data_IF_458273763847
#
_entry.id   IF_458273763847
#
_cell.length_a   1.000
_cell.length_b   1.000
_cell.length_c   1.000
_cell.angle_alpha   90.00
_cell.angle_beta   90.00
_cell.angle_gamma   90.00
#
_symmetry.space_group_name_H-M   'P 1'
#
loop_
_entity.id
_entity.type
_entity.pdbx_description
1 polymer ?
#
# COMPACT_ATOMS: atom_id res chain seq x y z
N UNK A 1 1.47 -0.04 20.57
CA UNK A 1 1.38 -1.49 20.53
C UNK A 1 1.60 -2.02 21.37
N UNK A 2 0.78 -3.60 21.34
CA UNK A 2 1.54 -4.80 22.64
C UNK A 2 2.75 -4.29 23.07
N UNK A 3 2.76 -4.75 24.44
CA UNK A 3 4.41 -4.69 24.64
C UNK A 3 4.53 -6.18 25.07
N UNK A 4 3.51 -6.53 25.38
CA UNK A 4 3.02 -8.16 26.14
C UNK A 4 3.20 -9.28 24.86
N UNK A 5 2.22 -9.05 23.82
CA UNK A 5 1.99 -9.50 22.76
C UNK A 5 3.66 -9.60 21.93
N UNK A 6 4.01 -8.17 22.16
CA UNK A 6 5.84 -8.10 21.35
C UNK A 6 6.61 -9.27 22.09
N UNK A 7 6.69 -9.03 23.38
CA UNK A 7 7.61 -10.16 24.40
C UNK A 7 7.35 -11.41 23.71
N UNK A 8 6.25 -11.72 23.42
CA UNK A 8 5.96 -13.51 23.30
C UNK A 8 6.28 -14.02 21.61
N UNK A 9 5.92 -12.56 20.75
CA UNK A 9 6.76 -13.14 19.55
C UNK A 9 7.77 -12.74 19.23
N UNK A 10 8.87 -11.89 20.22
CA UNK A 10 10.16 -12.23 20.41
C UNK A 10 10.77 -13.50 20.59
N UNK A 11 10.40 -13.83 22.17
CA UNK A 11 10.73 -15.40 22.94
C UNK A 11 10.47 -16.17 21.87
N UNK A 12 9.18 -16.31 21.56
CA UNK A 12 8.76 -17.30 20.58
C UNK A 12 9.58 -17.39 19.15
N UNK A 13 9.85 -16.30 18.69
CA UNK A 13 10.91 -16.56 17.52
C UNK A 13 12.91 -16.29 17.81
N UNK A 14 13.40 -16.25 18.91
CA UNK A 14 14.93 -16.06 19.13
C UNK A 14 14.98 -16.67 20.38
N UNK A 15 14.30 -17.18 21.74
CA UNK A 15 14.13 -17.80 22.88
C UNK A 15 14.51 -16.81 24.27
N UNK A 16 14.77 -15.25 23.05
CA UNK A 16 15.19 -14.36 24.58
C UNK A 16 13.66 -13.71 24.87
N UNK A 17 14.52 -13.28 26.37
CA UNK A 17 12.75 -12.82 27.18
C UNK A 17 13.66 -11.46 27.56
N UNK A 18 12.80 -10.71 27.24
CA UNK A 18 12.94 -8.95 27.51
C UNK A 18 12.12 -8.55 28.36
N UNK A 19 12.52 -7.93 29.65
CA UNK A 19 11.81 -7.45 30.42
C UNK A 19 11.30 -6.04 29.79
N UNK A 20 10.46 -5.40 30.34
CA UNK A 20 9.02 -4.02 30.27
C UNK A 20 9.92 -3.03 30.10
N UNK A 21 11.09 -2.90 31.44
CA UNK A 21 11.87 -1.68 30.97
C UNK A 21 12.98 -1.75 29.98
N UNK A 22 13.24 -2.85 29.27
CA UNK A 22 14.26 -2.83 28.37
C UNK A 22 13.76 -1.74 26.63
N UNK A 23 14.64 -0.79 26.63
CA UNK A 23 15.23 -0.12 25.67
C UNK A 23 14.65 -0.62 24.21
N UNK A 24 14.48 -1.61 23.53
CA UNK A 24 13.54 -1.90 22.70
C UNK A 24 12.25 -1.81 22.71
N UNK A 25 11.91 -1.72 23.67
CA UNK A 25 10.24 -0.87 24.08
C UNK A 25 10.14 0.43 24.06
N UNK A 26 10.84 1.32 24.18
CA UNK A 26 11.14 2.61 24.23
C UNK A 26 11.56 2.99 22.65
N UNK A 27 12.46 2.25 21.94
CA UNK A 27 12.28 2.14 20.68
C UNK A 27 11.39 2.16 19.52
N UNK A 28 10.75 1.21 19.84
CA UNK A 28 9.45 0.44 19.23
C UNK A 28 8.08 2.03 19.69
N UNK A 29 8.16 2.20 20.57
CA UNK A 29 7.38 3.65 21.22
C UNK A 29 7.68 5.08 20.44
N UNK A 30 8.98 5.40 19.97
CA UNK A 30 9.56 5.92 19.92
C UNK A 30 9.31 6.25 18.03
N UNK A 31 9.75 5.09 17.46
CA UNK A 31 9.35 4.78 16.07
C UNK A 31 7.59 4.61 15.75
N UNK A 32 6.70 3.97 16.85
CA UNK A 32 5.17 4.16 16.73
C UNK A 32 4.89 5.71 16.71
N UNK A 33 5.18 6.39 17.49
CA UNK A 33 4.85 8.07 17.68
C UNK A 33 5.42 8.71 16.29
N UNK A 34 6.65 8.29 16.02
CA UNK A 34 7.30 9.15 14.78
C UNK A 34 6.37 8.81 13.27
N UNK A 35 5.96 7.59 13.07
CA UNK A 35 5.97 6.94 12.32
C UNK A 35 4.18 8.06 12.08
N UNK A 36 3.33 7.90 13.32
CA UNK A 36 1.96 8.62 13.15
C UNK A 36 1.95 9.65 13.09
N UNK A 37 3.19 11.10 13.31
CA UNK A 37 3.12 11.96 13.36
C UNK A 37 3.27 12.23 11.87
N UNK A 38 4.57 11.28 11.15
CA UNK A 38 4.87 11.31 9.96
C UNK A 38 3.45 11.06 8.71
N UNK A 39 2.82 10.50 9.05
CA UNK A 39 1.86 9.92 7.86
C UNK A 39 1.00 11.29 8.39
N UNK A 40 0.32 11.81 9.70
CA UNK A 40 -0.81 13.00 9.76
C UNK A 40 -0.19 13.78 9.35
N UNK A 41 1.29 14.30 8.99
CA UNK A 41 1.83 14.98 8.52
C UNK A 41 1.94 15.34 6.72
N UNK A 42 1.90 14.24 6.47
CA UNK A 42 2.06 13.80 5.24
C UNK A 42 0.24 13.85 4.56
N UNK A 43 -0.29 13.30 5.27
CA UNK A 43 -1.74 13.21 4.97
C UNK A 43 -2.28 15.12 4.87
N UNK A 44 -1.71 15.39 5.88
CA UNK A 44 -2.22 17.12 6.05
C UNK A 44 -2.02 18.08 4.51
N UNK A 45 -0.36 17.22 4.21
CA UNK A 45 -0.08 17.92 2.90
C UNK A 45 -0.34 17.75 1.40
N UNK A 46 -0.79 16.39 1.53
CA UNK A 46 -1.81 15.70 0.33
C UNK A 46 -3.03 16.59 0.35
N UNK A 47 -3.75 16.51 1.66
CA UNK A 47 -5.06 17.69 2.05
C UNK A 47 -4.62 19.11 0.83
N UNK A 48 -3.80 19.64 1.58
CA UNK A 48 -3.41 20.82 1.27
C UNK A 48 -3.07 20.70 -0.18
N UNK A 49 -2.17 20.30 -1.18
CA UNK A 49 -2.22 20.12 -2.38
C UNK A 49 -3.55 19.98 -3.16
N UNK A 50 -4.21 18.99 -2.49
CA UNK A 50 -5.28 18.42 -3.86
C UNK A 50 -6.38 19.39 -3.24
N UNK A 51 -6.24 20.59 -2.33
CA UNK A 51 -7.22 21.51 -2.38
C UNK A 51 -7.13 22.57 -3.47
N UNK A 52 -5.84 22.91 -3.09
CA UNK A 52 -4.94 23.53 -4.50
C UNK A 52 -5.09 23.80 -5.65
N UNK A 53 -5.55 22.22 -6.10
CA UNK A 53 -5.28 21.39 -7.51
C UNK A 53 -6.88 21.79 -7.57
N UNK A 54 -7.73 21.60 -6.47
CA UNK A 54 -9.26 21.93 -7.19
C UNK A 54 -9.17 22.81 -7.10
N UNK A 55 -8.78 24.24 -6.48
CA UNK A 55 -8.75 25.28 -6.73
C UNK A 55 -8.21 25.78 -8.33
N UNK A 56 -7.29 25.26 -8.96
CA UNK A 56 -7.05 25.51 -10.58
C UNK A 56 -7.61 24.29 -11.13
N UNK A 57 -7.88 23.38 -11.13
CA UNK A 57 -9.08 23.07 -11.86
C UNK A 57 -10.66 23.73 -11.97
N UNK A 58 -10.89 24.20 -10.72
CA UNK A 58 -12.09 25.22 -11.58
C UNK A 58 -11.52 26.40 -11.90
N UNK A 59 -11.11 27.57 -11.76
CA UNK A 59 -10.08 28.46 -12.35
C UNK A 59 -9.92 28.26 -14.16
N UNK A 60 -9.38 27.23 -14.43
CA UNK A 60 -9.36 26.69 -15.55
C UNK A 60 -10.75 26.10 -16.13
N UNK A 61 -12.16 26.23 -15.50
CA UNK A 61 -13.48 25.79 -16.38
C UNK A 61 -13.67 24.54 -16.17
N UNK A 62 -12.95 23.41 -15.60
CA UNK A 62 -12.98 22.00 -16.01
C UNK A 62 -13.96 21.33 -14.69
N UNK A 63 -14.41 22.25 -13.66
CA UNK A 63 -15.09 21.73 -12.63
C UNK A 63 -16.42 22.74 -12.45
N UNK A 64 -17.55 21.96 -12.71
CA UNK A 64 -18.81 23.09 -11.92
C UNK A 64 -18.86 23.32 -10.71
N UNK A 65 -19.44 25.19 -10.23
CA UNK A 65 -19.18 25.54 -9.12
C UNK A 65 -20.11 24.65 -7.92
N UNK A 66 -19.18 24.43 -6.66
CA UNK A 66 -20.26 23.67 -6.02
C UNK A 66 -21.42 24.05 -4.93
N UNK A 67 -22.12 23.72 -5.02
CA UNK A 67 -23.59 24.17 -4.18
C UNK A 67 -22.95 24.23 -2.81
N UNK A 68 -23.67 25.16 -1.94
CA UNK A 68 -22.94 25.44 -0.80
C UNK A 68 -23.49 24.48 0.20
N UNK A 69 -23.51 23.73 0.71
CA UNK A 69 -24.13 22.89 1.70
C UNK A 69 -25.75 22.89 2.57
N UNK A 70 -26.50 22.67 2.13
CA UNK A 70 -27.59 23.19 2.45
C UNK A 70 -27.68 23.47 4.29
N UNK A 71 -27.59 24.87 5.02
CA UNK A 71 -27.82 24.74 6.44
C UNK A 71 -29.18 24.49 6.91
N UNK A 72 -28.71 23.75 8.10
CA UNK A 72 -30.55 23.30 8.59
C UNK A 72 -31.23 24.67 8.91
N UNK A 73 -32.35 24.45 8.17
CA UNK A 73 -33.39 25.45 8.21
C UNK A 73 -34.19 24.49 8.67
N UNK A 74 -34.69 23.97 9.71
CA UNK A 74 -36.43 23.42 10.26
C UNK A 74 -36.76 24.15 11.50
N UNK A 75 -36.72 25.07 11.01
CA UNK A 75 -37.75 25.98 12.33
C UNK A 75 -38.85 26.12 11.36
N UNK A 76 -40.27 25.72 12.06
CA UNK A 76 -41.70 25.07 11.63
C UNK A 76 -42.43 26.74 11.94
N UNK A 77 -43.03 26.88 10.90
CA UNK A 77 -44.50 28.16 11.20
C UNK A 77 -45.03 28.39 9.69
N UNK A 78 -46.32 27.47 9.66
CA UNK A 78 -47.20 27.04 8.52
C UNK A 78 -48.26 28.34 8.83
N UNK A 79 -48.70 29.29 7.89
CA UNK A 79 -49.39 30.44 7.42
C UNK A 79 -50.27 30.15 6.46
N UNK A 80 -51.68 30.14 6.21
CA UNK A 80 -52.39 29.54 5.24
C UNK A 80 -53.17 30.58 4.64
N UNK A 81 -52.88 30.28 3.00
CA UNK A 81 -53.72 31.34 1.96
C UNK A 81 -54.94 32.41 1.81
N UNK A 82 -54.43 32.83 1.07
CA UNK A 82 -55.85 33.31 0.02
C UNK A 82 -55.64 33.99 -1.37
N UNK A 83 -56.99 33.70 -1.68
CA UNK A 83 -56.69 34.13 -3.63
C UNK A 83 -58.24 35.35 -3.90
N UNK A 84 -58.29 35.57 -5.26
CA UNK A 84 -57.70 35.97 -6.71
C UNK A 84 -57.47 37.03 -6.94
N UNK A 85 -57.50 37.28 -8.28
CA UNK A 85 -57.93 37.01 -9.58
C UNK A 85 -56.38 37.28 -10.52
N UNK A 86 -56.78 37.49 -11.61
CA UNK A 86 -57.99 37.86 -13.07
C UNK A 86 -57.60 37.39 -14.15
N UNK A 87 -58.30 37.59 -15.58
CA UNK A 87 -58.24 37.31 -16.37
C UNK A 87 -57.09 38.33 -17.36
N UNK A 88 -56.35 37.18 -18.59
CA UNK A 88 -56.74 36.61 -19.35
C UNK A 88 -57.13 36.86 -20.63
N UNK A 89 -56.58 37.70 -21.34
CA UNK A 89 -56.48 37.77 -22.85
C UNK A 89 -54.50 37.80 -24.00
N UNK A 90 -54.97 37.06 -25.42
CA UNK A 90 -55.28 36.40 -26.02
C UNK A 90 -54.28 35.28 -26.67
N UNK A 91 -54.44 34.81 -27.42
CA UNK A 91 -54.38 33.45 -27.87
C UNK A 91 -53.09 34.07 -28.86
N UNK A 92 -52.16 33.23 -29.02
CA UNK A 92 -51.81 32.02 -30.40
C UNK A 92 -51.08 31.08 -30.39
N UNK A 93 -51.91 29.62 -31.05
CA UNK A 93 -50.82 28.60 -31.21
C UNK A 93 -51.68 28.16 -33.11
N UNK A 94 -50.74 27.87 -33.91
CA UNK A 94 -50.46 25.98 -33.75
C UNK A 94 -49.54 25.22 -33.82
N UNK A 95 -49.70 24.03 -33.36
CA UNK A 95 -49.13 23.09 -33.79
C UNK A 95 -48.05 22.51 -34.98
N UNK A 96 -46.97 21.83 -34.10
CA UNK A 96 -46.24 20.86 -35.08
C UNK A 96 -45.52 20.17 -34.15
N UNK A 97 -45.37 18.85 -34.25
CA UNK A 97 -44.74 17.91 -33.90
C UNK A 97 -44.40 16.71 -34.91
N UNK A 98 -43.60 16.07 -35.67
CA UNK A 98 -43.18 14.76 -35.10
C UNK A 98 -41.63 14.59 -34.31
N UNK A 99 -42.22 12.84 -33.76
CA UNK A 99 -40.57 12.80 -33.13
C UNK A 99 -39.50 12.55 -34.23
N UNK A 100 -38.10 13.46 -33.31
CA UNK A 100 -36.53 13.24 -33.85
C UNK A 100 -36.15 11.68 -33.19
N UNK A 101 -36.38 10.55 -34.00
CA UNK A 101 -36.00 9.38 -34.70
C UNK A 101 -34.59 8.88 -33.31
N UNK A 102 -34.31 7.81 -32.63
CA UNK A 102 -33.09 7.77 -31.91
C UNK A 102 -32.00 7.66 -33.00
N UNK A 103 -31.51 8.24 -33.75
CA UNK A 103 -30.11 8.31 -34.51
C UNK A 103 -29.50 7.36 -34.10
N UNK A 104 -29.06 5.99 -34.75
CA UNK A 104 -27.91 5.10 -34.76
C UNK A 104 -26.68 6.09 -34.75
N UNK A 105 -25.64 5.47 -33.69
CA UNK A 105 -24.53 6.00 -33.72
C UNK A 105 -23.72 5.61 -35.40
N UNK A 106 -24.00 6.60 -36.30
CA UNK A 106 -22.85 6.59 -37.56
C UNK A 106 -21.40 7.00 -37.25
N UNK A 107 -20.71 5.53 -37.25
CA UNK A 107 -19.25 5.54 -37.36
C UNK A 107 -18.70 6.20 -38.40
N UNK A 108 -18.93 7.62 -38.90
CA UNK A 108 -18.40 8.24 -40.25
C UNK A 108 -17.08 8.24 -39.58
N UNK A 109 -16.02 7.16 -40.23
CA UNK A 109 -15.01 7.36 -40.40
C UNK A 109 -14.17 8.61 -40.62
N UNK A 110 -14.34 9.63 -40.74
CA UNK A 110 -13.52 10.81 -40.58
C UNK A 110 -12.22 10.88 -40.08
N UNK A 111 -11.39 11.46 -40.99
CA UNK A 111 -10.03 11.56 -40.38
C UNK A 111 -9.93 12.36 -39.22
N UNK A 112 -8.98 12.26 -38.20
CA UNK A 112 -8.86 12.88 -37.00
C UNK A 112 -8.86 14.37 -37.10
N UNK A 113 -9.77 15.23 -36.53
CA UNK A 113 -9.68 16.31 -36.64
C UNK A 113 -8.10 16.92 -35.87
N UNK A 114 -7.38 18.20 -36.34
CA UNK A 114 -6.18 19.00 -35.29
C UNK A 114 -6.36 18.78 -34.04
N UNK A 115 -7.93 19.04 -33.46
CA UNK A 115 -8.36 18.77 -32.16
C UNK A 115 -8.08 17.72 -31.27
N UNK A 116 -8.78 16.64 -31.91
CA UNK A 116 -8.69 15.27 -31.60
C UNK A 116 -6.73 14.79 -31.49
N UNK A 117 -5.97 15.00 -32.61
CA UNK A 117 -5.03 14.97 -32.53
C UNK A 117 -3.95 15.13 -31.21
N UNK A 118 -4.12 16.50 -30.97
CA UNK A 118 -3.92 17.47 -29.52
C UNK A 118 -4.23 16.79 -28.21
N UNK A 119 -5.41 16.07 -28.33
CA UNK A 119 -6.19 15.63 -27.04
C UNK A 119 -5.82 14.19 -27.14
N UNK A 120 -5.70 13.63 -28.03
CA UNK A 120 -5.25 11.87 -28.09
C UNK A 120 -3.63 12.22 -28.12
N UNK A 121 -2.52 12.80 -28.14
CA UNK A 121 -1.22 13.14 -27.88
C UNK A 121 -1.12 13.41 -26.23
N UNK A 122 -2.41 14.77 -25.78
CA UNK A 122 -2.34 14.64 -24.91
C UNK A 122 -2.95 13.39 -23.41
N UNK A 123 -3.95 12.61 -24.17
CA UNK A 123 -4.00 11.31 -23.14
C UNK A 123 -2.79 10.28 -23.36
N UNK A 124 -2.05 9.83 -24.39
CA UNK A 124 -0.88 9.42 -24.68
C UNK A 124 -0.23 9.85 -23.72
N UNK A 125 0.59 10.97 -23.43
CA UNK A 125 1.23 11.91 -23.02
C UNK A 125 1.21 11.68 -21.22
N UNK A 126 -0.34 11.68 -20.47
CA UNK A 126 -0.97 11.41 -19.22
C UNK A 126 -0.52 9.63 -19.04
N UNK A 127 -1.09 8.92 -19.96
CA UNK A 127 -0.94 7.40 -20.14
C UNK A 127 0.19 7.23 -20.07
N UNK A 128 1.61 7.65 -20.27
CA UNK A 128 2.94 7.58 -20.22
C UNK A 128 3.18 7.94 -18.68
N UNK A 129 2.61 9.58 -18.30
CA UNK A 129 3.62 9.77 -17.36
C UNK A 129 3.00 8.54 -16.59
N UNK A 130 1.10 8.59 -16.19
CA UNK A 130 0.54 7.84 -15.38
C UNK A 130 1.81 6.26 -14.64
N UNK A 131 2.02 5.85 -16.41
CA UNK A 131 2.68 4.20 -16.47
C UNK A 131 3.77 4.51 -15.92
N UNK A 132 4.77 5.54 -15.68
CA UNK A 132 6.25 5.57 -15.53
C UNK A 132 5.95 5.85 -13.89
N UNK A 133 4.48 7.21 -13.18
CA UNK A 133 4.72 7.08 -11.68
C UNK A 133 4.22 6.03 -11.38
N UNK A 134 3.64 5.43 -11.77
CA UNK A 134 3.27 3.62 -11.30
C UNK A 134 4.34 2.81 -11.18
N UNK A 135 5.01 2.51 -11.87
CA UNK A 135 6.43 2.13 -12.23
C UNK A 135 7.47 3.04 -11.47
N UNK A 136 7.72 3.95 -11.18
CA UNK A 136 8.68 4.41 -9.87
C UNK A 136 7.91 4.00 -8.40
N UNK A 137 6.56 4.48 -8.52
CA UNK A 137 5.60 3.76 -7.41
C UNK A 137 6.34 2.54 -6.32
N UNK A 138 6.04 1.61 -7.63
CA UNK A 138 6.11 0.11 -7.56
C UNK A 138 7.93 -0.19 -6.68
N UNK A 139 8.63 0.70 -8.07
CA UNK A 139 10.42 0.57 -7.59
C UNK A 139 10.64 1.27 -6.47
N UNK A 140 9.66 1.85 -5.75
CA UNK A 140 9.79 2.85 -4.39
C UNK A 140 9.45 2.07 -3.49
N UNK A 141 7.87 1.37 -3.53
CA UNK A 141 7.76 0.72 -2.04
C UNK A 141 7.99 -0.49 -2.47
N UNK A 142 7.80 -1.28 -3.32
CA UNK A 142 8.35 -3.27 -3.38
C UNK A 142 9.86 -2.73 -3.43
N UNK A 143 10.38 -2.91 -2.36
CA UNK A 143 12.03 -3.12 -2.32
C UNK A 143 11.77 -4.65 -3.31
N UNK A 144 12.57 -4.99 -4.25
CA UNK A 144 12.65 -6.00 -4.98
C UNK A 144 12.87 -7.33 -4.15
N UNK A 145 11.95 -8.51 -4.18
CA UNK A 145 12.08 -9.79 -3.61
C UNK A 145 13.60 -10.21 -3.38
N UNK A 146 14.47 -9.80 -2.35
CA UNK A 146 16.03 -10.31 -1.64
C UNK A 146 15.84 -11.53 -2.79
N UNK A 147 17.04 -11.69 -3.68
CA UNK A 147 17.57 -12.70 -4.23
C UNK A 147 17.48 -13.78 -3.27
N UNK A 148 16.85 -15.08 -3.38
CA UNK A 148 16.82 -16.40 -2.22
C UNK A 148 18.04 -16.03 -1.67
N UNK A 149 18.17 -15.52 -0.35
CA UNK A 149 19.29 -14.96 0.53
C UNK A 149 20.70 -15.77 -0.22
N UNK A 150 21.45 -15.67 -0.59
CA UNK A 150 22.42 -16.51 -1.12
C UNK A 150 22.68 -17.54 -0.34
N UNK A 151 22.32 -18.68 -0.67
CA UNK A 151 22.13 -19.81 0.20
C UNK A 151 23.58 -20.28 0.99
N UNK A 152 24.35 -19.88 2.04
CA UNK A 152 25.08 -19.91 2.83
C UNK A 152 25.63 -21.10 3.26
N UNK A 153 26.52 -21.39 1.67
CA UNK A 153 27.12 -22.96 1.62
C UNK A 153 27.96 -22.78 2.84
N UNK A 154 27.71 -23.36 3.79
CA UNK A 154 28.66 -23.81 4.98
C UNK A 154 29.64 -24.68 4.79
N UNK A 155 30.45 -23.74 4.76
CA UNK A 155 31.41 -23.68 3.89
C UNK A 155 32.10 -25.20 3.38
N UNK A 156 31.14 -25.65 2.26
CA UNK A 156 31.59 -26.87 2.16
C UNK A 156 32.75 -28.18 2.63
N UNK A 157 31.97 -28.89 4.00
CA UNK A 157 33.27 -29.32 4.75
C UNK A 157 34.50 -29.67 3.94
N UNK A 158 35.39 -29.47 4.34
CA UNK A 158 36.42 -29.32 3.23
C UNK A 158 37.18 -31.13 3.12
N UNK A 159 37.81 -31.61 1.84
CA UNK A 159 37.67 -32.95 1.61
C UNK A 159 38.56 -33.45 2.74
N UNK A 160 39.30 -32.93 3.90
CA UNK A 160 40.29 -32.94 4.99
C UNK A 160 39.25 -32.83 5.86
N UNK A 161 38.31 -31.97 6.60
CA UNK A 161 37.46 -32.08 7.51
C UNK A 161 36.20 -33.55 7.38
N UNK A 162 35.76 -33.78 5.85
CA UNK A 162 34.95 -34.86 5.73
C UNK A 162 35.66 -35.55 5.85
N UNK A 163 37.19 -35.76 5.77
CA UNK A 163 37.71 -37.61 6.46
C UNK A 163 38.40 -37.39 7.44
N UNK A 164 38.26 -36.48 8.52
CA UNK A 164 38.67 -36.10 9.90
C UNK A 164 36.84 -36.33 10.31
N UNK A 165 35.88 -36.33 10.45
CA UNK A 165 34.62 -36.49 10.53
C UNK A 165 34.61 -38.46 9.91
N UNK A 166 34.90 -38.63 9.13
CA UNK A 166 35.14 -40.48 9.22
C UNK A 166 35.74 -41.36 9.80
N UNK A 167 37.01 -40.16 10.35
CA UNK A 167 37.89 -41.17 11.11
C UNK A 167 37.19 -41.30 12.48
N UNK A 168 37.25 -39.86 12.74
CA UNK A 168 36.54 -39.62 14.51
C UNK A 168 35.26 -40.94 14.35
N UNK A 169 34.75 -41.25 13.25
CA UNK A 169 33.43 -42.07 13.53
C UNK A 169 33.77 -43.64 13.83
N UNK A 170 35.54 -43.54 12.51
CA UNK A 170 36.35 -44.67 12.86
C UNK A 170 36.67 -45.39 14.26
N UNK A 171 37.30 -44.47 14.68
CA UNK A 171 37.96 -44.49 15.86
C UNK A 171 36.97 -44.79 17.29
N UNK A 172 35.72 -43.79 17.34
CA UNK A 172 34.47 -43.69 17.84
C UNK A 172 33.92 -45.25 18.29
N UNK A 173 33.97 -45.72 16.72
CA UNK A 173 33.62 -47.92 16.75
C UNK A 173 34.25 -48.46 16.98
N UNK A 174 36.09 -47.90 16.74
CA UNK A 174 37.23 -48.91 17.53
C UNK A 174 37.12 -48.57 19.73
N UNK A 175 36.54 -47.78 19.70
CA UNK A 175 36.60 -47.59 21.15
C UNK A 175 35.61 -48.43 21.93
N UNK A 176 34.30 -48.31 20.89
CA UNK A 176 32.88 -49.22 21.40
C UNK A 176 33.10 -50.70 21.52
N UNK A 177 34.16 -51.52 20.45
CA UNK A 177 34.67 -52.84 20.73
C UNK A 177 35.83 -53.18 21.53
N UNK A 178 36.27 -51.93 22.84
CA UNK A 178 37.55 -52.18 23.53
C UNK A 178 36.75 -52.48 24.55
N UNK A 179 37.73 -53.18 25.25
CA UNK A 179 38.14 -54.11 27.05
C UNK A 179 37.17 -52.92 27.84
N UNK A 180 35.88 -53.31 28.45
CA UNK A 180 35.31 -51.72 29.49
C UNK A 180 36.41 -51.19 30.08
N UNK A 181 37.73 -51.66 30.83
CA UNK A 181 38.67 -51.36 31.17
C UNK A 181 39.45 -50.56 30.47
N UNK A 182 40.10 -50.64 29.30
CA UNK A 182 40.48 -49.95 28.25
C UNK A 182 39.66 -48.77 27.90
N UNK A 183 38.50 -48.58 27.95
CA UNK A 183 37.08 -47.72 27.20
C UNK A 183 37.05 -46.46 28.51
N UNK A 184 37.70 -46.95 30.06
CA UNK A 184 37.42 -46.11 30.98
C UNK A 184 38.87 -45.32 31.14
N UNK A 185 39.71 -45.83 30.53
CA UNK A 185 40.98 -45.82 30.53
C UNK A 185 41.24 -44.18 29.39
N UNK A 186 40.82 -44.39 28.21
CA UNK A 186 40.56 -43.27 27.47
C UNK A 186 39.66 -42.64 27.38
N UNK A 187 38.61 -42.59 27.88
CA UNK A 187 37.82 -41.25 28.64
C UNK A 187 38.40 -41.06 30.23
N UNK A 188 38.98 -41.43 30.93
CA UNK A 188 40.59 -40.34 31.74
C UNK A 188 40.92 -39.72 31.47
N UNK A 189 41.67 -40.18 30.14
CA UNK A 189 42.79 -39.31 29.49
C UNK A 189 41.96 -38.42 28.77
N UNK A 190 40.50 -38.32 28.12
CA UNK A 190 39.97 -36.98 27.70
C UNK A 190 39.44 -36.38 28.03
N UNK A 191 39.54 -36.48 29.39
CA UNK A 191 38.78 -35.39 30.69
C UNK A 191 39.56 -34.80 31.14
N UNK A 192 40.75 -35.16 30.93
CA UNK A 192 41.97 -33.82 31.48
C UNK A 192 42.77 -32.33 30.23
#
# INVERSE_FOLDING_TARGET
MDQHKLRSLVFDKTGVRIDVDDPIFALVALNEAVLEETVARHVALIDAASRELARQARAAGGLPEAVAPPAAANTATATVATASDTAAEAAQMPVAAPAATSASAETTVGGFSPREWRLLGAAAAVSVLSALLVLVGQALFFKPVPPPAPIVQAKSLTAEQLLAIQNGEKLAKAVQKLDPKARNLVQAEMQK
#
